data_IF_292917789773
#
_entry.id   IF_292917789773
#
_cell.length_a   1.000
_cell.length_b   1.000
_cell.length_c   1.000
_cell.angle_alpha   90.00
_cell.angle_beta   90.00
_cell.angle_gamma   90.00
#
_symmetry.space_group_name_H-M   'P 1'
#
loop_
_entity.id
_entity.type
_entity.pdbx_description
1 polymer ?
#
# COMPACT_ATOMS: atom_id res chain seq x y z
N UNK A 1 -7.64 -12.14 -12.96
CA UNK A 1 -6.71 -12.04 -14.29
C UNK A 1 -5.49 -11.87 -14.58
N UNK A 2 -4.81 -12.23 -15.75
CA UNK A 2 -3.61 -12.19 -15.34
C UNK A 2 -2.85 -11.10 -15.26
N UNK A 3 -1.48 -11.66 -15.23
CA UNK A 3 -0.65 -10.18 -14.42
C UNK A 3 -0.36 -9.39 -15.27
N UNK A 4 0.30 -9.78 -16.71
CA UNK A 4 0.32 -8.73 -17.53
C UNK A 4 -1.00 -7.81 -18.12
N UNK A 5 -2.28 -8.21 -18.22
CA UNK A 5 -3.35 -7.41 -18.09
C UNK A 5 -3.44 -6.64 -17.08
N UNK A 6 -3.13 -6.82 -15.65
CA UNK A 6 -3.54 -6.14 -14.31
C UNK A 6 -2.25 -4.96 -14.61
N UNK A 7 -0.99 -5.30 -14.99
CA UNK A 7 0.07 -4.10 -15.21
C UNK A 7 -0.64 -3.26 -16.19
N UNK A 8 -0.78 -3.84 -17.25
CA UNK A 8 -1.07 -2.62 -18.31
C UNK A 8 -2.50 -2.09 -17.71
N UNK A 9 -3.36 -2.51 -17.07
CA UNK A 9 -4.57 -1.58 -16.44
C UNK A 9 -3.94 -0.64 -15.44
N UNK A 10 -2.75 -1.29 -14.65
CA UNK A 10 -2.52 0.15 -13.41
C UNK A 10 -1.43 0.69 -13.54
N UNK A 11 -0.55 0.64 -14.67
CA UNK A 11 -0.03 1.43 -15.49
C UNK A 11 -0.66 2.54 -16.49
N UNK A 12 -1.80 2.47 -16.84
CA UNK A 12 -2.81 3.37 -17.86
C UNK A 12 -3.25 4.03 -16.79
N UNK A 13 -3.91 3.58 -15.67
CA UNK A 13 -4.39 4.24 -14.18
C UNK A 13 -3.51 5.30 -13.48
N UNK A 14 -2.16 4.45 -13.36
CA UNK A 14 -1.50 5.36 -12.77
C UNK A 14 -1.12 6.65 -13.88
N UNK A 15 -0.63 6.68 -14.86
CA UNK A 15 -0.98 7.59 -15.67
C UNK A 15 -1.54 8.73 -15.65
N UNK A 16 -2.56 8.18 -15.39
CA UNK A 16 -4.11 9.01 -15.29
C UNK A 16 -4.19 10.18 -13.98
N UNK A 17 -3.83 9.28 -12.96
CA UNK A 17 -3.72 9.62 -11.67
C UNK A 17 -2.58 10.91 -11.27
N UNK A 18 -1.28 10.38 -12.14
CA UNK A 18 0.15 10.97 -11.47
C UNK A 18 -0.17 12.49 -11.52
N UNK A 19 -0.80 13.20 -12.32
CA UNK A 19 -1.06 14.42 -12.20
C UNK A 19 -1.64 15.17 -10.83
N UNK A 20 -2.26 14.55 -9.93
CA UNK A 20 -2.87 14.57 -8.88
C UNK A 20 -2.22 14.11 -8.08
N UNK A 21 -0.86 13.44 -7.87
CA UNK A 21 -0.32 12.59 -7.17
C UNK A 21 1.16 13.35 -6.70
N UNK A 22 1.32 13.24 -5.54
CA UNK A 22 3.05 13.89 -5.33
C UNK A 22 3.58 12.16 -5.44
N UNK A 23 3.12 11.57 -5.08
CA UNK A 23 3.61 10.02 -5.10
C UNK A 23 2.84 8.97 -5.49
N UNK A 24 3.24 8.19 -5.74
CA UNK A 24 1.70 7.12 -6.67
C UNK A 24 2.63 5.53 -6.53
N UNK A 25 2.64 4.73 -5.99
CA UNK A 25 2.88 3.12 -5.95
C UNK A 25 1.61 1.98 -6.16
N UNK A 26 2.38 1.19 -7.12
CA UNK A 26 1.17 0.40 -7.57
C UNK A 26 1.88 -1.33 -6.58
N UNK A 27 0.73 -1.06 -5.58
CA UNK A 27 1.15 -2.53 -4.44
C UNK A 27 0.25 -3.39 -4.85
N UNK A 28 -0.04 -4.52 -4.04
CA UNK A 28 -0.71 -5.76 -4.00
C UNK A 28 -0.33 -7.11 -4.76
N UNK A 29 -0.92 -7.35 -5.00
CA UNK A 29 -0.58 -8.98 -5.63
C UNK A 29 0.34 -8.79 -7.03
N UNK A 30 0.23 -7.76 -7.71
CA UNK A 30 0.99 -6.90 -8.95
C UNK A 30 2.27 -6.81 -8.48
N UNK A 31 2.40 -5.93 -7.46
CA UNK A 31 3.94 -5.53 -6.54
C UNK A 31 4.49 -7.04 -6.47
N UNK A 32 3.84 -7.94 -6.12
CA UNK A 32 4.78 -9.23 -5.94
C UNK A 32 4.22 -9.77 -6.60
N UNK A 33 4.21 -10.02 -8.08
CA UNK A 33 4.31 -10.39 -9.36
C UNK A 33 3.18 -11.79 -9.01
N UNK A 34 2.25 -12.22 -8.63
CA UNK A 34 1.50 -13.14 -8.72
C UNK A 34 0.78 -13.11 -10.06
N UNK A 35 0.89 -14.44 -10.66
CA UNK A 35 0.54 -14.63 -12.11
C UNK A 35 -1.41 -14.56 -12.35
N UNK A 36 -1.85 -14.49 -11.08
CA UNK A 36 -3.13 -14.28 -11.11
C UNK A 36 -3.78 -13.31 -10.29
N UNK A 37 -4.13 -11.92 -10.49
CA UNK A 37 -4.25 -10.71 -10.04
C UNK A 37 -5.77 -10.60 -9.26
N UNK A 38 -6.14 -10.12 -8.52
CA UNK A 38 -7.76 -10.09 -8.39
C UNK A 38 -8.62 -8.81 -8.44
N UNK A 39 -7.41 -7.78 -8.14
CA UNK A 39 -7.41 -6.51 -7.74
C UNK A 39 -6.09 -5.56 -7.73
N UNK A 40 -6.41 -4.31 -8.31
CA UNK A 40 -5.32 -3.30 -8.33
C UNK A 40 -5.72 -2.68 -6.74
N UNK A 41 -4.21 -2.82 -5.97
CA UNK A 41 -4.33 -1.56 -5.11
C UNK A 41 -3.13 -0.85 -5.30
N UNK A 42 -3.53 0.30 -5.23
CA UNK A 42 -2.74 1.88 -5.26
C UNK A 42 -2.39 2.65 -3.93
N UNK A 43 -0.96 2.81 -4.02
CA UNK A 43 -1.08 3.76 -2.30
C UNK A 43 -0.38 5.13 -3.05
N UNK A 44 -1.24 6.01 -2.40
CA UNK A 44 -0.83 7.85 -3.12
C UNK A 44 -0.54 8.72 -2.29
N UNK A 45 0.50 9.21 -2.06
CA UNK A 45 0.22 10.72 -1.63
C UNK A 45 -0.41 11.70 -2.36
N UNK A 46 -1.25 12.64 -2.16
CA UNK A 46 -2.09 13.37 -3.34
C UNK A 46 -1.03 14.89 -2.89
N UNK A 47 -1.14 15.15 -4.11
CA UNK A 47 -0.32 16.57 -4.17
C UNK A 47 -1.69 17.55 -3.82
N UNK A 48 -3.01 17.07 -3.98
CA UNK A 48 -3.66 18.35 -3.54
C UNK A 48 -5.00 17.30 -3.40
N UNK A 49 -5.45 16.66 -2.03
CA UNK A 49 -6.81 15.84 -1.60
C UNK A 49 -7.73 16.14 -2.59
N UNK A 50 -8.79 17.76 -2.56
CA UNK A 50 -9.69 18.32 -2.97
C UNK A 50 -9.95 17.79 -4.82
N UNK A 51 -8.51 18.35 -5.38
CA UNK A 51 -8.15 17.57 -7.10
C UNK A 51 -8.56 16.28 -7.22
N UNK A 52 -7.73 15.38 -6.35
CA UNK A 52 -7.67 13.77 -6.35
C UNK A 52 -8.99 13.60 -6.25
N UNK A 53 -9.88 14.08 -5.64
CA UNK A 53 -10.95 13.57 -4.99
C UNK A 53 -12.08 14.07 -6.12
N UNK A 54 -12.01 15.03 -6.80
CA UNK A 54 -12.58 15.69 -7.85
C UNK A 54 -12.21 14.59 -9.29
N UNK A 55 -11.30 14.36 -9.42
CA UNK A 55 -10.97 13.54 -10.47
C UNK A 55 -11.04 12.07 -10.40
N UNK A 56 -11.15 11.43 -9.11
CA UNK A 56 -11.27 9.97 -8.82
C UNK A 56 -13.30 9.84 -8.66
N UNK A 57 -13.71 11.00 -8.35
CA UNK A 57 -15.56 10.72 -8.39
C UNK A 57 -15.62 11.18 -10.15
N UNK A 58 -15.39 12.08 -10.79
CA UNK A 58 -15.18 11.91 -12.49
C UNK A 58 -14.85 10.41 -12.83
N UNK A 59 -13.88 9.73 -12.46
CA UNK A 59 -14.12 8.04 -12.80
C UNK A 59 -14.93 7.46 -12.40
N UNK A 60 -15.92 7.60 -11.34
CA UNK A 60 -16.82 6.64 -11.39
C UNK A 60 -16.78 6.38 -9.80
N UNK A 61 -15.79 7.01 -8.76
CA UNK A 61 -15.68 6.53 -7.51
C UNK A 61 -16.40 6.81 -6.91
N UNK A 62 -17.60 6.02 -6.52
CA UNK A 62 -19.22 6.34 -5.66
C UNK A 62 -19.10 6.29 -4.34
N UNK A 63 -17.96 5.71 -3.71
CA UNK A 63 -18.12 5.08 -2.42
C UNK A 63 -16.55 4.73 -1.68
N UNK A 64 -15.98 5.71 -0.95
CA UNK A 64 -15.14 5.67 -0.20
C UNK A 64 -14.77 6.60 1.00
N UNK A 65 -13.97 6.36 1.64
CA UNK A 65 -13.97 6.98 2.79
C UNK A 65 -12.42 7.91 2.78
N UNK A 66 -12.05 8.88 3.57
CA UNK A 66 -10.82 9.70 3.68
C UNK A 66 -9.27 9.16 3.65
N UNK A 67 -9.44 7.90 3.87
CA UNK A 67 -8.17 6.80 3.94
C UNK A 67 -8.25 6.08 2.63
N UNK A 68 -9.07 5.86 2.18
CA UNK A 68 -9.89 4.49 0.86
C UNK A 68 -10.49 5.36 0.32
N UNK A 69 -10.56 4.53 -0.90
CA UNK A 69 -11.26 4.86 -2.48
C UNK A 69 -11.05 3.39 -3.27
N UNK A 70 -12.74 3.58 -3.33
CA UNK A 70 -13.15 1.89 -4.56
C UNK A 70 -13.92 3.09 -5.47
N UNK A 71 -13.31 2.12 -6.91
CA UNK A 71 -13.40 2.31 -8.15
C UNK A 71 -13.54 1.05 -9.29
N UNK A 72 -14.43 0.86 -10.38
CA UNK A 72 -13.83 0.00 -11.18
C UNK A 72 -13.35 0.86 -12.34
N UNK A 73 -12.11 0.25 -12.71
CA UNK A 73 -11.37 1.25 -14.22
C UNK A 73 -10.82 0.03 -14.97
N UNK A 74 -11.84 0.09 -16.42
CA UNK A 74 -11.15 -0.69 -17.82
C UNK A 74 -11.72 -2.12 -17.26
N UNK A 75 -12.49 -2.65 -16.20
CA UNK A 75 -12.99 -3.70 -16.20
C UNK A 75 -12.07 -4.95 -14.41
N UNK A 76 -11.43 -3.85 -13.96
CA UNK A 76 -10.86 -4.45 -12.88
C UNK A 76 -11.20 -3.00 -11.84
N UNK A 77 -11.29 -4.09 -10.05
CA UNK A 77 -11.27 -3.58 -9.07
C UNK A 77 -10.27 -2.71 -8.81
N UNK A 78 -10.18 -1.56 -8.25
CA UNK A 78 -9.37 -1.03 -7.98
C UNK A 78 -9.38 -0.27 -6.51
N UNK A 79 -8.51 -0.68 -5.64
CA UNK A 79 -8.61 0.15 -4.09
C UNK A 79 -7.22 0.81 -4.39
N UNK A 80 -7.76 2.55 -3.51
CA UNK A 80 -6.60 3.09 -3.45
C UNK A 80 -6.61 3.59 -2.20
N UNK A 81 -5.29 4.04 -1.72
CA UNK A 81 -4.85 3.90 -0.22
C UNK A 81 -4.50 5.36 0.23
N UNK A 82 -4.94 6.63 0.40
CA UNK A 82 -4.71 7.58 0.98
C UNK A 82 -3.28 7.91 1.76
N UNK A 83 -2.31 8.26 1.39
CA UNK A 83 -1.12 8.46 2.61
C UNK A 83 -0.54 9.81 2.59
N UNK A 84 0.22 9.87 3.77
CA UNK A 84 0.97 10.97 3.68
C UNK A 84 2.06 10.55 3.61
N UNK A 85 3.52 11.46 3.23
CA UNK A 85 4.83 11.03 3.48
C UNK A 85 4.88 10.24 4.75
N UNK A 86 4.93 10.62 5.88
CA UNK A 86 5.50 9.26 7.03
C UNK A 86 4.58 8.31 7.14
N UNK A 87 3.05 8.31 6.33
CA UNK A 87 2.38 6.88 6.32
C UNK A 87 2.58 5.79 4.82
N UNK A 88 2.88 6.59 4.22
CA UNK A 88 3.44 5.88 2.97
C UNK A 88 4.21 4.30 2.85
N UNK A 89 5.50 4.87 3.51
CA UNK A 89 6.39 3.10 3.63
C UNK A 89 5.85 2.28 4.30
N UNK A 90 4.78 2.54 5.34
CA UNK A 90 4.10 1.58 5.96
C UNK A 90 2.73 0.60 5.06
N UNK A 91 2.37 2.02 4.74
CA UNK A 91 0.63 1.87 3.75
C UNK A 91 1.76 0.87 2.60
N UNK A 92 2.69 1.23 2.00
CA UNK A 92 3.30 0.21 0.76
C UNK A 92 3.54 -1.06 1.43
N UNK A 93 4.26 -1.28 2.27
CA UNK A 93 4.72 -2.32 2.98
C UNK A 93 3.54 -3.57 2.91
N UNK A 94 2.47 -2.74 3.74
CA UNK A 94 1.00 -3.42 4.05
C UNK A 94 0.33 -3.76 2.93
N UNK A 95 0.28 -3.33 2.41
CA UNK A 95 -0.77 -3.29 0.76
C UNK A 95 0.14 -3.58 0.13
N UNK A 96 1.22 -3.86 -0.04
CA UNK A 96 1.95 -5.07 -0.92
C UNK A 96 2.04 -6.20 -0.33
N UNK A 97 1.81 -6.41 0.87
CA UNK A 97 1.21 -7.76 1.81
C UNK A 97 2.12 -8.86 1.39
N UNK A 98 2.48 -10.12 1.51
CA UNK A 98 0.51 -10.73 1.77
C UNK A 98 0.07 -10.31 3.39
N UNK A 99 -1.16 -10.81 2.94
CA UNK A 99 -2.16 -11.01 4.63
C UNK A 99 -1.20 -11.74 5.57
N UNK A 100 -0.54 -12.79 4.78
CA UNK A 100 -0.19 -13.85 6.08
C UNK A 100 1.27 -12.99 6.49
N UNK A 101 1.91 -12.68 5.15
CA UNK A 101 2.98 -12.08 5.86
C UNK A 101 3.10 -10.70 7.16
N UNK A 102 2.30 -10.04 6.43
CA UNK A 102 1.78 -8.50 7.11
C UNK A 102 1.16 -8.91 9.22
N UNK A 103 1.10 -10.20 9.00
CA UNK A 103 0.63 -11.10 10.88
C UNK A 103 1.64 -11.29 10.52
N UNK A 104 2.44 -12.11 10.22
CA UNK A 104 3.96 -12.80 10.73
C UNK A 104 5.04 -11.60 11.26
N UNK A 105 4.78 -10.34 10.56
CA UNK A 105 5.24 -9.47 11.18
C UNK A 105 4.78 -8.74 11.98
N UNK A 106 3.98 -8.54 12.31
CA UNK A 106 2.57 -8.37 13.35
C UNK A 106 3.69 -9.03 14.71
N UNK A 107 3.23 -10.43 14.77
CA UNK A 107 3.13 -10.95 15.91
C UNK A 107 4.95 -11.02 15.90
N UNK A 108 6.08 -11.10 14.97
CA UNK A 108 7.19 -10.55 15.41
C UNK A 108 7.28 -9.48 16.19
N UNK A 109 7.21 -8.34 15.50
CA UNK A 109 6.56 -7.24 16.66
C UNK A 109 6.23 -7.12 18.00
N UNK A 110 5.38 -7.67 18.18
CA UNK A 110 4.80 -7.69 19.28
C UNK A 110 5.06 -8.40 20.60
N UNK A 111 6.46 -9.63 19.75
CA UNK A 111 7.39 -10.47 20.67
C UNK A 111 8.55 -9.62 21.14
N UNK A 112 8.69 -8.73 20.07
CA UNK A 112 9.98 -7.62 20.76
C UNK A 112 9.25 -6.62 21.49
N UNK A 113 7.96 -6.54 21.90
CA UNK A 113 7.25 -5.84 22.54
C UNK A 113 6.98 -4.47 21.70
N UNK A 114 7.25 -4.27 20.41
CA UNK A 114 6.96 -3.56 19.36
C UNK A 114 5.12 -3.63 18.95
N UNK A 115 4.82 -2.34 18.34
CA UNK A 115 3.46 -2.52 17.41
C UNK A 115 3.55 -2.16 15.93
N UNK A 116 2.85 -3.29 15.53
CA UNK A 116 2.85 -2.97 14.01
C UNK A 116 1.64 -2.25 13.63
N UNK A 117 1.90 -0.57 13.51
CA UNK A 117 0.85 -0.22 12.98
C UNK A 117 0.21 -0.36 11.50
N UNK A 118 -0.40 -0.96 11.12
CA UNK A 118 -1.43 -1.37 10.27
C UNK A 118 -1.65 -0.03 9.25
N UNK A 119 -2.01 0.95 9.92
CA UNK A 119 -2.98 1.77 9.56
C UNK A 119 -1.43 2.56 9.04
N UNK A 120 -0.30 2.50 8.75
CA UNK A 120 0.28 3.50 7.99
C UNK A 120 1.65 3.80 9.10
N UNK A 121 1.45 4.35 10.07
CA UNK A 121 2.45 4.53 11.21
C UNK A 121 3.82 4.31 11.52
N UNK A 122 3.86 3.05 10.88
CA UNK A 122 5.47 2.42 11.45
C UNK A 122 5.46 1.24 12.28
N UNK A 123 6.42 1.20 13.08
CA UNK A 123 6.57 0.16 14.24
C UNK A 123 6.37 1.55 15.39
N UNK A 124 5.81 1.21 16.38
CA UNK A 124 5.64 1.86 17.97
C UNK A 124 6.02 1.00 18.83
N UNK A 125 6.46 2.11 20.02
CA UNK A 125 6.63 1.14 20.91
C UNK A 125 5.93 1.25 22.01
N UNK A 126 5.69 0.70 23.38
CA UNK A 126 4.79 0.30 24.56
C UNK A 126 4.30 1.84 24.68
N UNK A 127 4.82 3.27 24.50
CA UNK A 127 4.34 4.53 24.74
C UNK A 127 3.92 5.08 23.61
N UNK A 128 3.41 4.35 22.76
CA UNK A 128 2.76 4.44 20.81
C UNK A 128 3.86 5.61 20.17
N UNK A 129 4.59 5.87 20.62
CA UNK A 129 5.70 6.32 19.92
C UNK A 129 6.20 5.64 18.64
N UNK A 130 6.58 6.21 17.35
CA UNK A 130 6.86 5.65 16.50
C UNK A 130 8.52 5.44 16.62
N UNK A 131 8.77 4.29 15.99
CA UNK A 131 10.54 3.87 16.10
C UNK A 131 11.37 3.58 15.02
N UNK A 132 10.37 3.25 14.01
CA UNK A 132 10.75 2.90 12.21
C UNK A 132 9.26 3.58 11.36
N UNK A 133 9.59 4.05 10.39
CA UNK A 133 8.65 4.58 9.88
C UNK A 133 9.27 5.56 8.26
N UNK A 134 10.73 5.67 7.92
CA UNK A 134 11.22 6.37 7.00
C UNK A 134 10.78 5.48 5.55
N UNK A 135 11.30 3.70 5.80
CA UNK A 135 11.21 2.94 4.62
C UNK A 135 10.69 1.91 4.87
N UNK A 136 10.24 0.91 4.27
CA UNK A 136 10.39 -0.31 4.32
C UNK A 136 11.95 -1.08 4.62
N UNK A 137 12.47 -0.75 4.65
CA UNK A 137 13.81 -1.44 4.87
C UNK A 137 14.27 -0.95 6.25
N UNK A 138 14.35 -0.30 6.56
CA UNK A 138 13.76 0.45 8.17
C UNK A 138 13.08 -0.29 8.75
N UNK A 139 11.74 -0.23 8.52
CA UNK A 139 10.71 -1.27 9.57
C UNK A 139 10.91 -2.65 9.32
N UNK A 140 11.55 -3.38 8.55
CA UNK A 140 12.00 -4.58 7.96
C UNK A 140 12.93 -4.99 9.22
N UNK A 141 13.41 -4.03 9.07
CA UNK A 141 15.37 -4.04 9.47
C UNK A 141 15.15 -3.93 11.42
N UNK A 142 14.11 -2.85 11.90
CA UNK A 142 14.06 -2.63 13.41
C UNK A 142 13.36 -4.23 13.78
N UNK A 143 12.38 -4.93 12.52
CA UNK A 143 11.81 -6.12 13.25
C UNK A 143 13.35 -7.34 12.81
N UNK A 144 14.42 -6.94 13.28
CA UNK A 144 15.48 -7.93 12.62
C UNK A 144 15.29 -8.69 11.76
N UNK A 145 14.94 -8.26 10.54
CA UNK A 145 14.60 -8.54 8.91
C UNK A 145 15.75 -7.83 7.99
N UNK A 146 16.17 -8.63 7.18
CA UNK A 146 17.05 -7.94 5.93
C UNK A 146 15.67 -7.34 4.89
N UNK A 147 15.59 -6.08 3.92
CA UNK A 147 14.58 -5.90 3.28
C UNK A 147 13.95 -7.93 2.27
N UNK A 148 13.18 -7.56 2.28
CA UNK A 148 12.90 -8.81 1.59
C UNK A 148 11.64 -7.72 0.24
N UNK A 149 12.50 -8.65 -0.87
CA UNK A 149 11.64 -8.58 -2.18
C UNK A 149 10.02 -8.50 -2.14
N UNK A 150 8.85 -7.76 -2.36
CA UNK A 150 7.62 -7.94 -2.84
C UNK A 150 7.90 -9.03 -2.93
N UNK A 151 8.06 -9.97 -4.26
CA UNK A 151 7.88 -11.08 -4.49
C UNK A 151 7.98 -12.64 -3.80
N UNK A 152 8.83 -12.20 -2.41
CA UNK A 152 9.16 -13.22 -1.76
C UNK A 152 8.02 -13.04 -0.16
N UNK A 153 7.05 -12.12 -0.05
CA UNK A 153 6.36 -11.69 1.06
C UNK A 153 5.20 -12.63 0.97
N UNK A 154 5.31 -13.91 1.14
CA UNK A 154 3.83 -14.77 1.06
C UNK A 154 3.93 -15.38 2.49
N UNK A 155 5.02 -15.11 3.39
CA UNK A 155 5.62 -15.97 4.77
C UNK A 155 6.60 -15.46 4.96
N UNK A 156 6.86 -15.07 6.24
CA UNK A 156 7.99 -15.07 6.83
C UNK A 156 8.74 -16.75 6.67
#
# INVERSE_FOLDING_TARGET
>A
MELERAQAIAAALVKELQPFCEEIMVAGSIRRQRPLVKDIDLVIIPANQGQLAVKLHAMGCRFGGPKAQRLQYKGANVDIYIATVETFPMLVLVRTGSGAFNRDLAIRAKGQGLHFAADGRGILNKDGQRVAWLSEGEILGTLGLPYIEPSRRERL
#
